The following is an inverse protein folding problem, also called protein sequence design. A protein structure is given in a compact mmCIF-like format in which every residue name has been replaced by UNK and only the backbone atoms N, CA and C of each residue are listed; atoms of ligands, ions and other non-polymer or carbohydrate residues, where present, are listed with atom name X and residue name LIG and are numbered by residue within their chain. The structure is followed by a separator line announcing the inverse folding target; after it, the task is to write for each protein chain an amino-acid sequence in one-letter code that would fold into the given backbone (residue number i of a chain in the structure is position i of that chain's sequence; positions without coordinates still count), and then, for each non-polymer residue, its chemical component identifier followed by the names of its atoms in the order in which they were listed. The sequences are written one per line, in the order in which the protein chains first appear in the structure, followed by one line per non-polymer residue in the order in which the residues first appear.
data_IF_776300195967
#
_entry.id   IF_776300195967
#
_cell.length_a   1.000
_cell.length_b   1.000
_cell.length_c   1.000
_cell.angle_alpha   90.00
_cell.angle_beta   90.00
_cell.angle_gamma   90.00
#
_symmetry.space_group_name_H-M   'P 1'
#
loop_
_entity.id
_entity.type
_entity.pdbx_description
1 polymer ?
#
# COMPACT_ATOMS: atom_id res chain seq x y z
N UNK A 1 -36.90 -11.02 -24.85
CA UNK A 1 -36.04 -9.67 -24.26
C UNK A 1 -36.36 -9.30 -23.10
N UNK A 2 -36.61 -10.19 -22.54
CA UNK A 2 -36.78 -9.98 -20.84
C UNK A 2 -35.76 -10.40 -20.21
N UNK A 3 -35.10 -11.52 -20.25
CA UNK A 3 -33.59 -12.48 -19.53
C UNK A 3 -33.18 -12.30 -19.96
N UNK A 4 -32.24 -11.61 -20.67
CA UNK A 4 -30.89 -10.68 -21.03
C UNK A 4 -30.76 -9.90 -20.17
N UNK A 5 -31.82 -8.70 -19.41
CA UNK A 5 -31.59 -7.81 -18.29
C UNK A 5 -31.13 -7.95 -17.14
N UNK A 6 -31.07 -9.11 -16.60
CA UNK A 6 -30.73 -9.26 -15.47
C UNK A 6 -29.42 -9.53 -14.99
N UNK A 7 -28.82 -10.58 -16.25
CA UNK A 7 -27.48 -10.76 -16.18
C UNK A 7 -26.36 -9.68 -16.30
N UNK A 8 -26.76 -8.26 -16.60
CA UNK A 8 -25.81 -7.37 -16.59
C UNK A 8 -26.11 -6.20 -15.61
N UNK A 9 -26.78 -6.58 -14.49
CA UNK A 9 -26.76 -5.71 -13.71
C UNK A 9 -25.67 -5.96 -12.53
N UNK A 10 -25.73 -4.75 -12.07
CA UNK A 10 -24.31 -4.17 -11.60
C UNK A 10 -24.55 -5.65 -10.42
N UNK A 11 -23.63 -5.78 -9.89
CA UNK A 11 -22.94 -7.13 -8.76
C UNK A 11 -23.36 -8.67 -9.64
N UNK A 12 -23.89 -8.53 -10.61
CA UNK A 12 -23.91 -10.12 -10.91
C UNK A 12 -22.58 -10.39 -11.83
N UNK A 13 -22.11 -9.70 -12.27
CA UNK A 13 -20.28 -10.19 -12.58
C UNK A 13 -19.43 -9.88 -11.19
N UNK A 14 -19.67 -8.90 -10.65
CA UNK A 14 -18.46 -9.11 -9.69
C UNK A 14 -17.80 -7.18 -10.06
N UNK A 15 -19.16 -7.01 -10.84
CA UNK A 15 -18.41 -5.44 -11.22
C UNK A 15 -19.78 -4.48 -11.17
N UNK A 16 -19.83 -3.11 -10.53
CA UNK A 16 -20.29 -2.05 -11.10
C UNK A 16 -20.58 -2.27 -12.92
N UNK A 17 -21.88 -1.68 -13.04
CA UNK A 17 -22.73 -1.61 -14.13
C UNK A 17 -22.07 -0.80 -15.05
N UNK A 18 -22.25 -1.01 -15.88
CA UNK A 18 -21.47 0.24 -17.40
C UNK A 18 -22.37 1.04 -17.68
N UNK A 19 -22.32 2.14 -17.94
CA UNK A 19 -23.16 3.44 -18.31
C UNK A 19 -24.39 3.46 -19.24
N UNK A 20 -25.46 3.63 -19.22
CA UNK A 20 -26.39 2.97 -20.18
C UNK A 20 -26.95 4.55 -20.79
N UNK A 21 -27.42 4.48 -22.03
CA UNK A 21 -27.58 5.40 -22.77
C UNK A 21 -29.06 5.52 -23.35
N UNK A 22 -29.67 6.76 -23.58
CA UNK A 22 -30.88 6.21 -24.06
C UNK A 22 -31.19 7.59 -25.11
N UNK A 23 -32.28 7.66 -25.62
CA UNK A 23 -32.70 8.61 -26.74
C UNK A 23 -32.85 10.03 -26.20
N UNK A 24 -32.52 11.18 -26.37
CA UNK A 24 -32.67 11.33 -27.87
C UNK A 24 -30.58 11.21 -28.00
N UNK A 25 -29.86 11.09 -29.06
CA UNK A 25 -29.02 10.78 -29.87
C UNK A 25 -27.58 11.35 -28.93
N UNK A 26 -28.37 12.92 -28.75
CA UNK A 26 -27.33 13.92 -28.23
C UNK A 26 -28.21 14.58 -27.14
N UNK A 27 -27.77 14.53 -26.21
CA UNK A 27 -28.57 15.31 -24.38
C UNK A 27 -27.19 16.29 -24.46
N UNK A 28 -27.75 17.56 -24.01
CA UNK A 28 -27.20 18.03 -23.45
C UNK A 28 -25.63 18.49 -24.05
N UNK A 29 -25.55 18.43 -25.11
CA UNK A 29 -23.75 18.35 -25.91
C UNK A 29 -23.17 17.45 -25.61
N UNK A 30 -23.72 16.08 -24.98
CA UNK A 30 -22.88 14.83 -24.60
C UNK A 30 -23.77 13.90 -25.81
N UNK A 31 -22.93 13.44 -26.68
CA UNK A 31 -23.42 12.40 -27.64
C UNK A 31 -23.26 11.07 -26.90
N UNK A 32 -24.09 10.30 -27.15
CA UNK A 32 -23.93 8.55 -27.50
C UNK A 32 -22.73 7.96 -27.84
N UNK A 33 -22.21 7.44 -27.34
CA UNK A 33 -20.56 6.92 -27.86
C UNK A 33 -21.07 6.45 -29.37
N UNK A 34 -20.21 6.28 -30.26
CA UNK A 34 -20.03 6.19 -31.94
C UNK A 34 -19.74 4.54 -31.56
N UNK A 35 -19.02 3.81 -30.56
CA UNK A 35 -18.71 2.32 -30.49
C UNK A 35 -20.23 1.63 -30.46
N UNK A 36 -21.33 2.45 -29.64
CA UNK A 36 -22.52 1.99 -29.33
C UNK A 36 -23.63 2.16 -30.57
N UNK A 37 -22.95 2.76 -31.67
CA UNK A 37 -23.79 2.96 -32.87
C UNK A 37 -23.30 2.21 -33.77
N UNK A 38 -22.28 1.97 -33.35
CA UNK A 38 -21.68 0.91 -34.75
C UNK A 38 -22.05 -0.65 -35.21
N UNK A 39 -22.70 -1.06 -34.63
CA UNK A 39 -23.32 -2.32 -34.79
C UNK A 39 -22.66 -3.45 -34.29
N UNK A 40 -21.33 -3.13 -34.14
CA UNK A 40 -20.46 -4.28 -34.16
C UNK A 40 -20.54 -4.52 -32.47
N UNK A 41 -21.41 -5.62 -32.49
CA UNK A 41 -21.16 -6.41 -31.19
C UNK A 41 -20.04 -6.71 -30.18
N UNK A 42 -18.92 -7.37 -30.81
CA UNK A 42 -17.22 -7.28 -30.47
C UNK A 42 -17.16 -6.19 -29.28
N UNK A 43 -17.34 -4.93 -30.49
CA UNK A 43 -16.57 -3.70 -29.87
C UNK A 43 -17.64 -2.91 -28.63
N UNK A 44 -18.93 -3.39 -29.10
CA UNK A 44 -19.82 -3.08 -28.22
C UNK A 44 -19.63 -3.67 -26.60
N UNK A 45 -19.09 -5.07 -26.51
CA UNK A 45 -18.93 -5.57 -25.50
C UNK A 45 -17.59 -5.40 -24.51
N UNK A 46 -16.10 -5.10 -25.71
CA UNK A 46 -15.78 -4.86 -25.10
C UNK A 46 -15.62 -3.35 -24.43
N UNK A 47 -16.20 -2.63 -24.82
CA UNK A 47 -16.27 -0.65 -24.55
C UNK A 47 -16.99 -1.14 -23.29
N UNK A 48 -18.19 -1.96 -23.20
CA UNK A 48 -19.08 -1.98 -21.97
C UNK A 48 -18.20 -2.61 -20.79
N UNK A 49 -17.27 -3.61 -21.17
CA UNK A 49 -16.29 -3.99 -19.97
C UNK A 49 -15.60 -2.87 -19.62
N UNK A 50 -15.14 -2.60 -20.44
CA UNK A 50 -14.14 -1.78 -20.01
C UNK A 50 -14.48 -0.54 -19.25
N UNK A 51 -15.88 0.08 -19.70
CA UNK A 51 -16.76 1.21 -18.69
C UNK A 51 -17.09 0.71 -17.15
N UNK A 52 -17.57 -0.66 -17.31
CA UNK A 52 -17.49 -1.46 -16.23
C UNK A 52 -16.36 -1.33 -14.98
N UNK A 53 -14.88 -2.00 -15.27
CA UNK A 53 -14.27 -1.41 -14.73
C UNK A 53 -13.83 -0.58 -14.08
N UNK A 54 -13.66 0.57 -15.37
CA UNK A 54 -13.68 2.10 -14.57
C UNK A 54 -14.42 2.37 -13.98
N UNK A 55 -15.98 2.41 -14.24
CA UNK A 55 -16.94 2.53 -12.87
C UNK A 55 -16.35 1.88 -11.56
N UNK A 56 -16.35 0.71 -11.84
CA UNK A 56 -15.74 -0.21 -10.40
C UNK A 56 -14.44 0.41 -9.48
N UNK A 57 -13.21 0.35 -10.70
CA UNK A 57 -11.83 1.00 -10.03
C UNK A 57 -12.27 2.70 -9.41
N UNK A 58 -13.24 3.50 -9.62
CA UNK A 58 -13.29 4.76 -9.46
C UNK A 58 -14.50 4.97 -8.32
N UNK A 59 -15.28 3.90 -7.90
CA UNK A 59 -15.96 3.89 -7.34
C UNK A 59 -16.24 2.72 -5.70
N UNK A 60 -15.71 1.69 -6.45
CA UNK A 60 -15.38 0.44 -5.28
C UNK A 60 -14.51 -0.58 -5.97
N UNK A 61 -12.97 0.16 -5.55
CA UNK A 61 -12.39 -0.72 -6.10
C UNK A 61 -12.07 -1.90 -5.38
N UNK A 62 -12.56 -2.03 -3.80
CA UNK A 62 -12.56 -3.32 -3.38
C UNK A 62 -13.13 -4.25 -3.70
N UNK A 63 -14.13 -4.12 -4.82
CA UNK A 63 -14.19 -5.30 -5.49
C UNK A 63 -13.96 -5.58 -7.13
N UNK A 64 -12.95 -5.08 -7.21
CA UNK A 64 -11.90 -5.77 -7.93
C UNK A 64 -11.08 -7.12 -7.67
N UNK A 65 -10.80 -6.89 -5.76
CA UNK A 65 -10.25 -8.02 -5.19
C UNK A 65 -10.98 -9.52 -5.70
N UNK A 66 -12.06 -9.26 -5.75
CA UNK A 66 -12.88 -10.71 -6.01
C UNK A 66 -13.35 -10.66 -7.17
N UNK A 67 -13.30 -9.94 -8.20
CA UNK A 67 -13.87 -9.68 -9.60
C UNK A 67 -13.23 -10.98 -10.58
N UNK A 68 -13.79 -12.05 -10.92
CA UNK A 68 -13.08 -12.96 -12.42
C UNK A 68 -12.57 -11.86 -13.40
N UNK A 69 -11.19 -11.31 -12.88
CA UNK A 69 -10.48 -10.18 -14.47
C UNK A 69 -9.86 -11.31 -14.93
N UNK A 70 -9.86 -10.94 -16.43
CA UNK A 70 -9.22 -11.21 -17.47
C UNK A 70 -7.80 -10.84 -17.44
N UNK A 71 -6.67 -11.25 -18.55
CA UNK A 71 -5.49 -10.63 -18.68
C UNK A 71 -5.49 -9.38 -19.19
N UNK A 72 -6.67 -9.52 -19.88
CA UNK A 72 -6.67 -7.74 -21.09
C UNK A 72 -7.41 -6.85 -20.01
N UNK A 73 -8.25 -7.07 -19.03
CA UNK A 73 -9.17 -6.25 -18.37
C UNK A 73 -7.75 -5.80 -17.50
N UNK A 74 -7.11 -6.78 -17.11
CA UNK A 74 -5.65 -6.36 -15.59
C UNK A 74 -5.21 -5.41 -16.57
N UNK A 75 -4.47 -5.58 -17.79
CA UNK A 75 -4.08 -4.56 -18.40
C UNK A 75 -4.51 -2.84 -18.75
N UNK A 76 -5.76 -3.32 -18.78
CA UNK A 76 -6.79 -2.20 -19.20
C UNK A 76 -6.76 -1.21 -18.01
N UNK A 77 -6.87 -1.76 -17.02
CA UNK A 77 -6.75 -1.48 -15.86
C UNK A 77 -5.38 -0.63 -15.28
N UNK A 78 -4.72 -1.14 -15.60
CA UNK A 78 -3.25 -0.44 -15.75
C UNK A 78 -2.94 1.08 -16.17
N UNK A 79 -3.44 1.10 -17.37
CA UNK A 79 -2.87 1.88 -18.43
C UNK A 79 -4.13 2.74 -17.68
N UNK A 80 -5.35 2.76 -17.29
CA UNK A 80 -6.33 3.51 -17.08
C UNK A 80 -5.93 4.18 -15.69
N UNK A 81 -5.60 3.33 -14.57
CA UNK A 81 -4.61 3.90 -13.48
C UNK A 81 -3.19 4.79 -13.72
N UNK A 82 -2.24 4.48 -14.90
CA UNK A 82 -1.37 5.37 -15.26
C UNK A 82 -2.16 6.54 -16.17
N UNK A 83 -2.75 6.72 -16.72
CA UNK A 83 -3.46 7.63 -18.02
C UNK A 83 -3.69 8.74 -16.94
N UNK A 84 -4.79 8.02 -15.65
CA UNK A 84 -4.95 9.12 -14.64
C UNK A 84 -4.35 10.75 -13.31
N UNK A 85 -3.21 9.70 -13.68
CA UNK A 85 -2.30 10.60 -13.01
C UNK A 85 -2.67 9.80 -11.22
N UNK A 86 -3.19 9.14 -11.23
CA UNK A 86 -3.97 8.64 -9.50
C UNK A 86 -2.71 8.66 -9.36
N UNK A 87 -3.00 9.50 -7.86
CA UNK A 87 -2.05 9.79 -6.86
C UNK A 87 -2.50 8.01 -6.35
N UNK A 88 -1.17 6.89 -6.57
CA UNK A 88 -1.26 5.86 -5.97
C UNK A 88 -0.56 6.21 -4.39
N UNK A 89 -2.24 5.43 -3.65
CA UNK A 89 -1.69 6.20 -1.46
C UNK A 89 -0.60 5.54 -1.25
N UNK A 90 0.06 4.58 -1.84
CA UNK A 90 1.07 4.11 -1.66
C UNK A 90 2.14 4.99 -1.51
N UNK A 91 2.20 6.39 -2.33
CA UNK A 91 3.07 7.44 -1.90
C UNK A 91 3.46 8.52 -0.44
N UNK A 92 2.04 8.29 -0.20
CA UNK A 92 1.72 8.84 0.64
C UNK A 92 1.68 7.84 1.91
N UNK A 93 2.23 6.99 1.76
CA UNK A 93 2.43 5.63 2.92
C UNK A 93 3.76 5.40 3.15
N UNK A 94 4.54 5.38 4.51
CA UNK A 94 5.75 5.22 5.13
C UNK A 94 6.06 4.21 5.96
N UNK A 95 6.79 3.81 5.65
CA UNK A 95 7.28 2.50 6.64
C UNK A 95 8.36 2.84 8.19
N UNK A 96 8.45 2.74 8.90
CA UNK A 96 9.42 2.49 9.69
C UNK A 96 10.28 1.09 10.45
N UNK A 97 10.79 0.69 10.60
CA UNK A 97 11.60 -0.51 11.52
C UNK A 97 11.81 0.10 12.28
N UNK A 98 11.83 0.08 13.48
CA UNK A 98 11.84 0.35 15.23
C UNK A 98 12.80 -0.91 15.78
N UNK A 99 13.90 -0.62 15.48
CA UNK A 99 15.10 -1.54 16.54
C UNK A 99 15.17 -0.65 17.81
N UNK A 100 14.82 0.10 18.02
CA UNK A 100 15.02 0.90 19.67
C UNK A 100 14.45 2.44 20.10
N UNK A 101 13.04 2.43 20.49
CA UNK A 101 13.18 1.72 21.71
C UNK A 101 12.37 0.55 21.22
N UNK A 102 12.68 -0.70 21.97
CA UNK A 102 11.95 -1.85 21.94
C UNK A 102 12.11 -2.70 23.24
N UNK A 103 11.14 -3.83 23.18
CA UNK A 103 11.28 -4.43 24.43
C UNK A 103 11.92 -5.55 24.32
N UNK A 104 13.07 -6.19 25.59
CA UNK A 104 13.60 -7.65 25.26
C UNK A 104 12.93 -8.33 25.88
N UNK A 105 13.88 -9.28 26.28
CA UNK A 105 12.82 -11.28 26.39
C UNK A 105 12.46 -10.64 28.23
N UNK A 106 13.43 -9.52 29.15
CA UNK A 106 12.82 -9.59 30.30
C UNK A 106 12.33 -7.88 30.78
N UNK A 107 11.56 -7.51 29.36
CA UNK A 107 10.94 -6.74 29.58
C UNK A 107 11.14 -5.39 29.47
N UNK A 108 12.74 -5.22 29.77
CA UNK A 108 13.38 -3.93 29.37
C UNK A 108 13.64 -3.41 28.26
N UNK A 109 13.55 -2.34 28.28
CA UNK A 109 13.95 -1.24 27.11
C UNK A 109 14.92 -1.15 26.75
N UNK A 110 15.09 -1.80 25.38
CA UNK A 110 16.48 -2.10 24.56
C UNK A 110 16.36 -1.62 23.25
N UNK A 111 17.95 -1.93 22.64
CA UNK A 111 17.93 -1.95 21.18
C UNK A 111 18.18 -3.33 20.91
N UNK A 112 17.50 -3.77 19.73
CA UNK A 112 17.99 -5.09 18.70
C UNK A 112 18.79 -4.97 17.57
N UNK A 113 19.83 -5.77 17.17
CA UNK A 113 20.16 -5.64 15.53
C UNK A 113 19.50 -6.07 14.48
N UNK A 114 19.78 -5.06 13.61
CA UNK A 114 19.67 -5.06 12.45
C UNK A 114 19.99 -6.69 11.71
N UNK A 115 18.75 -7.01 11.01
CA UNK A 115 18.63 -8.17 9.93
C UNK A 115 18.61 -8.19 8.69
N UNK A 116 19.57 -8.26 7.58
CA UNK A 116 19.71 -7.92 6.39
C UNK A 116 18.75 -8.69 5.53
N UNK A 117 18.38 -9.75 6.24
CA UNK A 117 16.99 -10.18 5.67
C UNK A 117 16.07 -9.46 5.81
N UNK A 118 15.56 -8.53 7.03
CA UNK A 118 14.37 -8.19 6.99
C UNK A 118 14.70 -6.78 6.25
N UNK A 119 15.79 -6.04 5.80
CA UNK A 119 16.28 -4.74 5.39
C UNK A 119 15.60 -4.85 4.04
N UNK A 120 16.10 -6.11 3.31
CA UNK A 120 15.48 -6.88 2.03
C UNK A 120 14.31 -7.00 1.74
N UNK A 121 13.71 -7.70 2.49
CA UNK A 121 12.70 -7.87 2.16
C UNK A 121 11.17 -6.92 2.55
N UNK A 122 11.66 -5.80 3.09
CA UNK A 122 10.59 -4.83 3.75
C UNK A 122 10.85 -3.97 2.67
N UNK A 123 12.32 -3.34 2.08
CA UNK A 123 12.40 -2.59 0.97
C UNK A 123 11.79 -3.57 -0.20
N UNK A 124 11.84 -4.62 -0.36
CA UNK A 124 11.02 -5.22 -1.76
C UNK A 124 9.53 -5.06 -2.01
N UNK A 125 8.96 -5.06 -0.49
CA UNK A 125 7.23 -4.95 -0.25
C UNK A 125 7.25 -3.80 -0.32
N UNK A 126 7.94 -2.81 0.21
CA UNK A 126 7.97 -1.30 0.10
C UNK A 126 7.71 -0.66 -1.28
N UNK A 127 8.50 -1.25 -2.08
CA UNK A 127 8.74 -1.21 -3.58
C UNK A 127 7.62 -1.47 -4.19
N UNK A 128 7.29 -2.58 -4.24
CA UNK A 128 6.31 -3.42 -4.68
C UNK A 128 4.76 -2.48 -4.03
N UNK A 129 4.54 -2.25 -3.41
CA UNK A 129 3.46 -1.20 -3.15
C UNK A 129 3.12 0.33 -3.25
N UNK A 130 4.56 0.67 -4.09
CA UNK A 130 5.06 1.96 -4.18
C UNK A 130 4.86 2.89 -2.81
N UNK A 131 5.31 2.57 -2.21
CA UNK A 131 5.65 3.30 -0.62
C UNK A 131 6.30 4.75 -0.93
N UNK A 132 6.22 5.97 -0.21
CA UNK A 132 7.39 7.19 -0.40
C UNK A 132 8.29 6.99 0.80
N UNK A 133 8.73 5.93 1.15
CA UNK A 133 9.94 5.58 1.93
C UNK A 133 10.04 4.71 2.78
N UNK A 134 10.93 3.85 3.36
CA UNK A 134 11.44 2.92 4.26
C UNK A 134 12.21 3.28 5.11
N UNK A 135 12.25 3.31 6.20
CA UNK A 135 13.44 3.94 7.62
C UNK A 135 13.69 2.98 8.18
N UNK A 136 14.82 2.57 8.82
CA UNK A 136 15.23 1.83 9.43
C UNK A 136 15.58 2.67 10.84
N UNK A 137 15.35 2.38 12.18
CA UNK A 137 15.38 3.34 13.11
C UNK A 137 16.49 2.51 14.04
N UNK A 138 17.66 3.15 14.50
CA UNK A 138 18.51 2.61 15.02
C UNK A 138 19.31 3.63 15.68
N UNK A 139 19.49 3.82 16.91
CA UNK A 139 20.78 4.51 17.10
C UNK A 139 22.25 4.06 17.61
N UNK A 140 22.19 2.79 17.06
CA UNK A 140 23.48 2.25 17.35
C UNK A 140 24.67 2.39 16.06
N UNK A 141 25.53 3.11 16.23
CA UNK A 141 26.53 3.46 15.25
C UNK A 141 26.84 2.54 14.33
N UNK A 142 27.40 1.07 14.91
CA UNK A 142 27.44 -0.04 14.19
C UNK A 142 26.62 -0.57 13.67
N UNK A 143 25.45 -0.59 13.65
CA UNK A 143 24.06 -0.58 12.64
C UNK A 143 24.20 0.37 12.04
N UNK A 144 24.04 1.62 12.26
CA UNK A 144 23.67 2.65 10.95
C UNK A 144 24.78 2.22 9.58
N UNK A 145 26.41 2.00 10.44
CA UNK A 145 27.35 1.97 9.07
C UNK A 145 26.85 0.58 8.65
N UNK A 146 26.57 -0.46 9.10
CA UNK A 146 26.38 -1.69 8.13
C UNK A 146 25.04 -1.05 7.30
N UNK A 147 23.67 -0.56 7.87
CA UNK A 147 22.64 -0.06 6.89
C UNK A 147 23.25 0.83 5.75
N UNK A 148 24.23 1.83 6.02
CA UNK A 148 24.94 2.68 5.03
C UNK A 148 25.73 1.47 4.00
N UNK A 149 26.21 0.77 4.62
CA UNK A 149 27.28 -0.29 3.51
C UNK A 149 26.47 -1.15 2.63
N UNK A 150 25.25 -1.52 3.27
CA UNK A 150 24.57 -2.29 2.64
C UNK A 150 23.64 -1.66 1.15
N UNK A 151 23.13 -0.22 1.92
CA UNK A 151 21.86 0.84 0.94
C UNK A 151 23.54 1.15 -0.20
N UNK A 152 24.26 1.08 0.21
CA UNK A 152 25.79 2.09 -1.09
C UNK A 152 26.15 0.52 -1.77
N UNK A 153 26.03 -0.51 -1.77
CA UNK A 153 26.37 -1.80 -2.43
C UNK A 153 25.59 -1.79 -3.06
N UNK A 154 23.68 -1.62 -2.90
CA UNK A 154 22.76 -1.82 -4.03
C UNK A 154 22.47 -0.92 -4.45
N UNK A 155 22.88 0.24 -4.40
CA UNK A 155 22.38 1.26 -5.07
C UNK A 155 23.44 2.01 -6.00
N UNK A 156 24.65 2.37 -5.68
CA UNK A 156 25.86 2.46 -6.00
C UNK A 156 27.29 1.16 -6.48
N UNK A 157 26.75 0.79 -5.82
CA UNK A 157 27.88 -0.67 -6.09
C UNK A 157 27.26 -1.64 -7.11
N UNK A 158 28.22 -2.81 -6.87
CA UNK A 158 28.37 -3.57 -8.46
C UNK A 158 26.61 -4.87 -8.22
N UNK A 159 26.47 -4.82 -6.65
CA UNK A 159 25.17 -5.36 -6.83
C UNK A 159 24.03 -4.10 -7.65
N UNK A 160 23.78 -3.09 -7.48
CA UNK A 160 22.74 -2.78 -8.18
C UNK A 160 22.61 -3.01 -9.87
N UNK A 161 23.96 -2.86 -10.39
CA UNK A 161 24.37 -3.35 -11.70
C UNK A 161 24.14 -4.80 -12.20
N UNK A 162 24.21 -5.44 -10.73
CA UNK A 162 23.55 -7.17 -11.09
C UNK A 162 22.19 -7.08 -11.12
N UNK A 163 21.49 -6.76 -10.33
CA UNK A 163 19.57 -6.66 -10.33
C UNK A 163 19.16 -5.25 -9.84
N UNK A 164 19.14 -4.57 -10.69
CA UNK A 164 18.52 -3.23 -11.38
C UNK A 164 16.96 -3.34 -10.16
N UNK A 165 16.44 -4.01 -10.36
CA UNK A 165 14.51 -3.91 -9.50
C UNK A 165 15.49 -3.89 -7.63
N UNK A 166 16.40 -4.51 -7.17
CA UNK A 166 16.77 -4.47 -5.97
C UNK A 166 17.99 -3.57 -5.53
N UNK A 167 18.17 -2.34 -6.98
CA UNK A 167 18.98 -0.88 -6.21
C UNK A 167 17.43 -0.26 -6.39
N UNK A 168 16.46 -0.19 -7.37
CA UNK A 168 15.01 0.57 -7.08
C UNK A 168 14.51 0.16 -5.65
N UNK A 169 14.15 -0.93 -4.76
CA UNK A 169 13.79 -1.21 -4.10
C UNK A 169 15.03 -0.48 -3.10
N UNK A 170 15.97 -0.78 -3.21
CA UNK A 170 17.00 0.10 -1.88
C UNK A 170 17.22 1.64 -1.82
N UNK A 171 16.55 2.08 -3.24
CA UNK A 171 16.38 3.63 -3.44
C UNK A 171 15.27 4.19 -2.32
N UNK A 172 14.76 3.72 -2.04
CA UNK A 172 13.47 3.47 -0.96
C UNK A 172 14.26 3.79 0.24
N UNK A 173 14.70 2.97 0.65
CA UNK A 173 15.79 2.70 2.83
C UNK A 173 16.04 3.89 2.89
N UNK A 174 15.50 4.59 3.94
CA UNK A 174 16.73 5.42 4.90
C UNK A 174 16.79 5.85 5.73
N UNK A 175 17.39 6.18 7.42
CA UNK A 175 17.76 5.96 8.47
C UNK A 175 17.75 7.09 9.02
N UNK A 176 17.24 7.11 10.68
CA UNK A 176 17.14 7.99 11.54
C UNK A 176 17.75 6.79 12.64
N UNK A 177 18.33 8.10 13.77
CA UNK A 177 18.49 7.51 15.07
C UNK A 177 17.58 6.97 15.96
N UNK A 178 16.48 7.90 15.75
CA UNK A 178 15.09 7.61 16.46
C UNK A 178 13.92 8.13 16.00
N UNK A 179 12.79 7.66 16.44
CA UNK A 179 11.33 7.48 15.66
C UNK A 179 10.74 9.32 15.41
N UNK A 180 11.65 9.90 16.22
CA UNK A 180 11.54 11.71 15.49
C UNK A 180 12.28 12.13 14.20
N UNK A 181 13.30 11.58 14.29
CA UNK A 181 14.38 11.50 12.95
C UNK A 181 13.51 11.32 11.63
N UNK A 182 13.10 9.75 11.63
CA UNK A 182 12.02 9.37 11.16
C UNK A 182 10.59 10.36 10.37
N UNK A 183 10.10 10.55 11.59
CA UNK A 183 9.22 11.50 11.04
C UNK A 183 9.49 12.96 10.06
N UNK A 184 10.73 13.20 10.90
CA UNK A 184 10.85 14.20 10.13
C UNK A 184 11.79 14.21 8.78
N UNK A 185 12.17 12.95 8.52
CA UNK A 185 12.50 12.55 7.25
C UNK A 185 11.01 12.92 6.25
N UNK A 186 10.22 12.00 6.45
CA UNK A 186 8.83 12.24 5.91
C UNK A 186 8.75 13.76 5.86
N UNK A 187 8.59 14.50 6.93
CA UNK A 187 7.84 15.65 6.63
C UNK A 187 8.26 16.68 5.76
N UNK A 188 10.17 16.81 5.61
CA UNK A 188 10.75 16.99 4.57
C UNK A 188 10.70 16.47 3.14
N UNK A 189 10.74 15.60 2.92
CA UNK A 189 9.53 14.50 1.91
C UNK A 189 8.74 14.93 1.32
N UNK A 190 8.12 15.29 2.18
CA UNK A 190 6.03 15.22 1.94
C UNK A 190 5.82 16.70 1.65
N UNK A 191 6.55 17.44 2.61
CA UNK A 191 6.12 19.44 2.96
C UNK A 191 4.76 19.09 4.13
N UNK A 192 4.54 17.57 4.80
CA UNK A 192 3.36 17.79 5.62
C UNK A 192 4.07 16.39 7.14
N UNK A 193 3.87 17.22 8.13
CA UNK A 193 4.27 16.10 9.49
C UNK A 193 2.93 14.86 9.42
N UNK A 194 3.51 14.02 9.03
CA UNK A 194 2.96 12.27 8.91
C UNK A 194 2.08 12.16 9.80
N UNK A 195 0.96 11.57 9.56
CA UNK A 195 0.11 10.70 10.78
C UNK A 195 0.84 9.20 11.74
N UNK A 196 0.94 9.42 12.54
CA UNK A 196 1.77 8.57 12.90
C UNK A 196 1.05 6.91 13.38
N UNK A 197 1.64 6.24 12.89
CA UNK A 197 0.31 5.09 13.51
C UNK A 197 1.48 3.78 13.78
N UNK A 198 1.10 3.22 14.88
CA UNK A 198 1.80 2.00 15.41
C UNK A 198 1.37 0.99 15.52
N UNK A 199 1.65 -0.20 14.69
CA UNK A 199 1.20 -1.93 14.68
C UNK A 199 2.05 -2.39 16.23
N UNK A 200 1.16 -3.54 16.83
CA UNK A 200 1.20 -4.25 17.80
C UNK A 200 0.40 -5.35 17.37
N UNK A 201 1.61 -6.80 18.06
CA UNK A 201 0.65 -7.83 17.65
C UNK A 201 -0.36 -8.33 19.38
N UNK A 202 -0.47 -7.27 19.80
CA UNK A 202 -1.12 -7.03 21.13
C UNK A 202 -2.55 -7.12 20.71
N UNK A 203 -3.45 -7.03 21.30
CA UNK A 203 -4.95 -6.35 21.23
C UNK A 203 -5.10 -5.36 22.00
N UNK A 204 -4.54 -4.42 21.29
CA UNK A 204 -4.73 -3.17 21.60
C UNK A 204 -4.78 -2.07 20.68
N UNK A 205 -5.12 -2.47 19.43
CA UNK A 205 -5.47 -1.21 18.23
C UNK A 205 -6.75 -2.00 18.05
N UNK A 206 -6.77 -0.72 17.17
CA UNK A 206 -8.76 -0.28 16.78
C UNK A 206 -8.64 -0.07 15.20
N UNK A 207 -7.73 0.96 14.67
CA UNK A 207 -7.73 1.19 13.49
C UNK A 207 -8.09 0.44 12.44
N UNK A 208 -8.97 0.35 11.38
CA UNK A 208 -8.86 -0.57 10.44
C UNK A 208 -7.97 -0.09 9.14
N UNK A 209 -7.66 -1.12 8.36
CA UNK A 209 -6.91 -0.62 6.98
C UNK A 209 -7.71 0.13 6.46
N UNK A 210 -9.07 0.15 6.09
CA UNK A 210 -9.77 1.29 5.47
C UNK A 210 -9.38 2.66 5.90
N UNK A 211 -9.09 2.86 7.47
CA UNK A 211 -9.34 3.89 8.09
C UNK A 211 -7.72 4.75 7.88
N UNK A 212 -7.43 3.46 7.06
CA UNK A 212 -5.29 4.03 7.47
C UNK A 212 -5.54 4.63 5.54
N UNK A 213 -6.28 3.88 4.46
CA UNK A 213 -6.31 3.97 3.33
C UNK A 213 -7.17 5.86 3.34
N UNK A 214 -7.78 5.99 4.00
CA UNK A 214 -8.80 7.22 3.95
C UNK A 214 -7.92 8.57 4.56
N UNK A 215 -6.96 8.09 5.41
CA UNK A 215 -6.18 9.27 5.86
C UNK A 215 -4.89 9.28 4.23
N UNK A 216 -4.47 8.39 3.94
CA UNK A 216 -3.59 8.40 2.82
C UNK A 216 -3.87 9.24 0.92
N UNK A 217 -5.31 9.70 1.28
CA UNK A 217 -6.25 9.96 0.40
C UNK A 217 -5.05 11.59 0.45
N UNK A 218 -5.45 12.48 1.78
CA UNK A 218 -4.71 13.05 1.78
C UNK A 218 -3.53 14.19 2.67
N UNK A 219 -2.76 13.28 3.36
CA UNK A 219 -1.99 13.16 4.20
C UNK A 219 -0.69 11.71 4.11
N UNK A 220 0.02 12.05 4.48
CA UNK A 220 1.21 11.05 4.58
C UNK A 220 1.05 10.61 6.07
N UNK A 221 1.19 9.25 6.39
CA UNK A 221 1.02 8.54 7.37
C UNK A 221 2.65 7.57 7.43
N UNK A 222 2.69 7.65 8.49
CA UNK A 222 4.29 6.54 8.99
C UNK A 222 3.36 5.85 9.93
N UNK A 223 3.75 4.21 9.51
CA UNK A 223 3.88 3.19 10.16
C UNK A 223 4.59 2.67 10.51
N UNK A 224 4.73 2.42 12.05
CA UNK A 224 6.12 1.97 13.18
C UNK A 224 5.79 0.30 13.03
N UNK A 225 6.60 -0.53 12.70
CA UNK A 225 6.77 -2.11 13.23
C UNK A 225 8.33 -2.42 14.15
N UNK A 226 7.83 -2.52 15.34
CA UNK A 226 8.32 -3.05 16.17
C UNK A 226 9.21 -4.59 15.79
N UNK A 227 10.92 -4.64 16.87
CA UNK A 227 11.45 -5.63 16.35
C UNK A 227 11.20 -6.58 17.97
N UNK A 228 11.81 -7.81 18.05
CA UNK A 228 12.14 -7.86 19.20
C UNK A 228 10.48 -8.31 20.11
N UNK A 229 10.57 -8.20 21.13
CA UNK A 229 9.37 -8.42 21.41
C UNK A 229 8.36 -7.35 21.78
N UNK A 230 8.38 -6.43 20.27
CA UNK A 230 7.26 -5.01 20.37
C UNK A 230 8.04 -3.67 20.53
N UNK A 231 7.61 -2.44 20.39
CA UNK A 231 7.81 -1.13 20.62
C UNK A 231 7.50 -1.08 22.34
N UNK A 232 8.42 -0.22 22.71
CA UNK A 232 7.96 0.22 24.12
C UNK A 232 6.62 1.17 23.97
N UNK A 233 5.93 1.34 24.72
CA UNK A 233 4.62 1.79 25.78
C UNK A 233 5.36 3.48 25.06
N UNK A 234 6.61 4.08 25.75
CA UNK A 234 6.20 5.81 25.32
C UNK A 234 5.89 5.79 23.71
N UNK A 235 6.39 4.76 22.93
CA UNK A 235 6.50 4.80 21.26
C UNK A 235 4.88 4.74 21.24
N UNK A 236 4.50 3.65 21.54
CA UNK A 236 2.39 3.56 21.15
C UNK A 236 1.95 4.28 21.59
N UNK A 237 2.33 5.13 22.86
CA UNK A 237 1.48 5.96 23.16
C UNK A 237 1.61 7.30 22.99
N UNK A 238 2.43 7.36 22.09
CA UNK A 238 3.28 8.85 20.91
C UNK A 238 2.34 8.73 19.94
N UNK A 239 1.95 7.49 19.30
CA UNK A 239 1.06 7.41 18.27
C UNK A 239 -0.35 7.81 18.53
N UNK A 240 -0.67 8.55 16.92
CA UNK A 240 -1.96 9.26 16.69
C UNK A 240 -3.20 7.95 16.78
N UNK A 241 -2.29 7.04 16.38
CA UNK A 241 -3.58 5.42 16.04
C UNK A 241 -2.57 4.45 16.09
N UNK A 242 -3.36 3.21 16.60
CA UNK A 242 -2.70 1.94 16.72
C UNK A 242 -3.38 1.05 15.58
N UNK A 243 -2.76 0.46 14.97
CA UNK A 243 -3.47 -0.52 14.03
C UNK A 243 -4.20 -1.97 14.90
N UNK A 244 -5.43 -2.43 14.56
CA UNK A 244 -5.64 -3.68 14.51
C UNK A 244 -5.05 -4.72 14.58
N UNK A 245 -4.34 -5.36 15.31
CA UNK A 245 -3.77 -6.72 14.89
C UNK A 245 -3.74 -7.15 13.79
N UNK A 246 -3.29 -8.10 13.20
CA UNK A 246 -3.04 -8.92 12.02
C UNK A 246 -4.20 -10.12 12.06
N UNK A 247 -4.00 -10.63 12.90
CA UNK A 247 -4.30 -11.76 13.98
C UNK A 247 -5.37 -11.90 15.35
N UNK A 248 -6.48 -11.37 15.15
CA UNK A 248 -7.32 -10.71 16.63
C UNK A 248 -8.57 -11.48 17.39
N UNK A 249 -8.42 -12.87 16.46
CA UNK A 249 -9.35 -14.07 16.72
C UNK A 249 -8.82 -14.81 17.30
N UNK A 250 -7.27 -14.93 17.35
CA UNK A 250 -6.61 -16.35 17.64
C UNK A 250 -5.08 -15.68 19.03
N UNK A 251 -4.55 -16.80 19.79
CA UNK A 251 -4.35 -16.11 20.85
C UNK A 251 -2.79 -16.43 20.28
N UNK A 252 -2.42 -16.91 19.03
CA UNK A 252 -0.75 -17.09 18.77
C UNK A 252 -1.23 -15.83 17.63
N UNK A 253 -0.28 -14.74 18.06
CA UNK A 253 0.05 -13.41 16.79
C UNK A 253 1.22 -13.42 16.68
N UNK A 254 1.96 -14.03 16.20
CA UNK A 254 3.79 -13.93 16.48
C UNK A 254 4.21 -13.87 14.97
N UNK A 255 4.34 -13.17 14.29
CA UNK A 255 4.69 -12.92 12.66
C UNK A 255 6.11 -12.14 12.86
N UNK A 256 6.79 -13.24 11.78
CA UNK A 256 8.19 -12.66 11.90
C UNK A 256 8.07 -10.94 11.17
N UNK A 257 8.45 -9.83 11.34
CA UNK A 257 8.46 -8.61 11.08
C UNK A 257 7.94 -8.44 9.49
N UNK A 258 8.78 -8.84 9.14
CA UNK A 258 8.93 -8.81 7.91
C UNK A 258 7.63 -9.04 6.98
N UNK A 259 6.81 -10.29 7.35
CA UNK A 259 5.90 -10.76 7.07
C UNK A 259 4.59 -9.99 7.80
N UNK A 260 4.65 -9.61 9.04
CA UNK A 260 3.65 -8.47 9.32
C UNK A 260 3.34 -7.21 8.86
N UNK A 261 5.00 -6.63 8.07
CA UNK A 261 4.64 -5.45 7.35
C UNK A 261 4.18 -6.09 5.94
N UNK A 262 4.61 -7.24 5.09
CA UNK A 262 4.02 -7.43 3.59
C UNK A 262 2.84 -7.83 4.01
N UNK A 263 2.18 -8.15 5.01
CA UNK A 263 0.20 -8.53 5.06
C UNK A 263 -0.55 -7.28 5.50
N UNK A 264 0.73 -6.07 5.87
CA UNK A 264 -0.28 -4.96 6.60
C UNK A 264 -0.16 -3.64 4.78
N UNK A 265 0.76 -3.94 4.62
CA UNK A 265 0.61 -3.43 3.05
C UNK A 265 -0.23 -3.71 1.91
N UNK A 266 -0.44 -5.32 2.37
CA UNK A 266 -1.41 -5.74 1.36
C UNK A 266 -2.71 -5.14 1.85
N UNK A 267 -3.22 -5.63 3.02
CA UNK A 267 -4.27 -5.28 3.47
C UNK A 267 -4.60 -3.79 3.57
N UNK A 268 -3.82 -2.84 3.72
CA UNK A 268 -3.42 -1.67 3.42
C UNK A 268 -4.23 -1.19 1.91
N UNK A 269 -3.14 -1.38 0.93
CA UNK A 269 -3.41 -1.00 -0.10
C UNK A 269 -3.88 -1.84 -1.05
N UNK A 270 -3.67 -3.43 -0.98
CA UNK A 270 -4.20 -4.08 -1.73
C UNK A 270 -3.87 -3.85 -3.49
N UNK A 271 -4.40 -4.59 -4.15
CA UNK A 271 -4.03 -4.48 -5.75
C UNK A 271 -4.29 -2.73 -6.74
N UNK A 272 -5.43 -2.42 -5.83
CA UNK A 272 -6.37 -1.34 -6.54
C UNK A 272 -5.75 -0.15 -5.79
N UNK A 273 -4.94 -0.08 -5.31
CA UNK A 273 -4.43 1.62 -4.26
C UNK A 273 -3.33 2.06 -4.93
#
# INVERSE_FOLDING_TARGET
GKEESGDDESFSAGLLEYPHFTRPEVFEDVPVPDVLRSGDHGRIAKWRREQSLRTTLRVRPDMLDGAPLTADDMEYLRETVEAAGRLRLGRNLHCALVHYPVFLGDRKTGATSLTNLDVHDIARCSRTYGLGSFTVVTPLKDQQTILETLVRHWTEGPGGVSNPDRAEAFSLVRMASDVQGAIDLVEARTGQRPVLLGTSARDNGVMTPQAVRDLLVDRPVLLLFGTGHGMAPEILDACDGILRPLRWMDAYNHLPVRGAVAITLDRVLGDCC
#
